data_IF_029292004849
#
_entry.id   IF_029292004849
#
_cell.length_a   1.000
_cell.length_b   1.000
_cell.length_c   1.000
_cell.angle_alpha   90.00
_cell.angle_beta   90.00
_cell.angle_gamma   90.00
#
_symmetry.space_group_name_H-M   'P 1'
#
loop_
_entity.id
_entity.type
_entity.pdbx_description
1 polymer ?
#
# COMPACT_ATOMS: atom_id res chain seq x y z
N UNK A 1 4.57 2.90 -9.06
CA UNK A 1 5.39 1.78 -9.93
C UNK A 1 5.21 2.43 -11.66
N UNK A 2 5.92 3.11 -12.15
CA UNK A 2 5.71 3.70 -13.35
C UNK A 2 4.22 4.21 -13.21
N UNK A 3 3.72 5.55 -12.88
CA UNK A 3 2.71 6.33 -12.50
C UNK A 3 1.82 5.63 -12.24
N UNK A 4 1.79 4.49 -11.81
CA UNK A 4 0.31 3.64 -11.26
C UNK A 4 0.74 3.07 -9.78
N UNK A 5 -0.93 2.65 -8.83
CA UNK A 5 -0.78 2.53 -7.78
C UNK A 5 -0.56 1.01 -7.85
N UNK A 6 0.86 0.43 -6.66
CA UNK A 6 0.84 -0.95 -6.35
C UNK A 6 0.74 -1.13 -5.16
N UNK A 7 -0.12 -1.94 -4.92
CA UNK A 7 0.18 -2.72 -3.18
C UNK A 7 0.83 -4.00 -3.54
N UNK A 8 1.39 -4.38 -2.35
CA UNK A 8 2.52 -5.37 -2.01
C UNK A 8 2.27 -5.76 -0.52
N UNK A 9 1.47 -7.10 -0.49
CA UNK A 9 1.87 -7.39 1.24
C UNK A 9 2.04 -9.45 1.27
N UNK A 10 2.43 -9.70 2.12
CA UNK A 10 2.62 -11.06 2.47
C UNK A 10 1.69 -11.41 3.91
N UNK A 11 1.23 -12.62 3.77
CA UNK A 11 0.50 -13.04 5.59
C UNK A 11 1.58 -14.19 5.61
N UNK A 12 2.31 -14.43 5.09
CA UNK A 12 3.13 -15.56 6.08
C UNK A 12 3.45 -16.63 4.54
N UNK A 13 2.74 -16.84 3.61
CA UNK A 13 2.69 -17.80 2.50
C UNK A 13 3.74 -16.82 1.50
N UNK A 14 3.45 -15.93 1.16
CA UNK A 14 4.05 -15.79 -0.06
C UNK A 14 3.43 -14.25 -0.45
N UNK A 15 4.67 -13.48 -1.50
CA UNK A 15 4.10 -12.05 -1.71
C UNK A 15 3.07 -11.80 -2.77
N UNK A 16 2.31 -11.02 -2.53
CA UNK A 16 0.96 -10.68 -3.47
C UNK A 16 1.16 -9.36 -3.72
N UNK A 17 1.37 -9.34 -5.16
CA UNK A 17 1.46 -8.15 -6.05
C UNK A 17 0.23 -7.44 -6.34
N UNK A 18 -0.27 -6.28 -5.89
CA UNK A 18 -1.48 -6.06 -7.13
C UNK A 18 -1.20 -5.05 -7.69
N UNK A 19 -1.12 -4.71 -8.81
CA UNK A 19 -0.92 -3.42 -9.71
C UNK A 19 -2.35 -3.07 -10.32
N UNK A 20 -2.14 -1.81 -10.31
CA UNK A 20 -3.35 -1.09 -11.21
C UNK A 20 -2.64 -0.49 -12.65
N UNK A 21 -3.71 -1.08 -13.96
CA UNK A 21 -2.73 -0.32 -15.09
C UNK A 21 -4.11 0.26 -15.54
N UNK A 22 -4.96 0.73 -15.23
CA UNK A 22 -6.21 1.38 -15.31
C UNK A 22 -6.40 2.68 -15.30
N UNK A 23 -5.13 3.02 -14.39
CA UNK A 23 -5.05 4.76 -14.02
C UNK A 23 -3.81 5.01 -13.79
N UNK A 24 -3.43 6.27 -14.48
CA UNK A 24 -2.17 6.87 -14.72
C UNK A 24 -2.60 8.03 -12.90
N UNK A 25 -2.12 8.30 -11.65
CA UNK A 25 -2.16 9.34 -10.71
C UNK A 25 -0.94 9.77 -10.30
N UNK A 26 0.06 10.10 -11.33
CA UNK A 26 0.84 10.85 -11.14
C UNK A 26 0.54 12.01 -11.61
N UNK A 27 -0.63 12.93 -11.81
CA UNK A 27 -1.62 13.91 -12.65
C UNK A 27 -1.79 15.15 -11.78
N UNK A 28 -1.06 15.08 -10.39
CA UNK A 28 -1.44 16.23 -9.54
C UNK A 28 -2.46 16.86 -9.13
N UNK A 29 -3.57 15.59 -9.04
CA UNK A 29 -4.77 15.45 -9.04
C UNK A 29 -4.91 14.98 -6.96
N UNK A 30 -5.78 15.69 -6.61
CA UNK A 30 -6.23 14.54 -5.59
C UNK A 30 -6.67 13.35 -5.89
N UNK A 31 -6.19 12.56 -5.38
CA UNK A 31 -7.09 11.10 -5.40
C UNK A 31 -7.44 10.30 -4.08
N UNK A 32 -8.23 9.54 -3.82
CA UNK A 32 -8.61 8.67 -2.91
C UNK A 32 -8.32 7.67 -3.16
N UNK A 33 -7.86 6.83 -2.41
CA UNK A 33 -7.57 5.35 -2.21
C UNK A 33 -8.20 4.35 -1.06
N UNK A 34 -9.07 3.48 -1.14
CA UNK A 34 -9.31 2.61 -0.15
C UNK A 34 -9.50 1.40 -0.60
N UNK A 35 -8.61 0.59 0.35
CA UNK A 35 -7.83 -0.75 0.21
C UNK A 35 -8.92 -1.81 1.63
N UNK A 36 -9.31 -2.08 1.00
CA UNK A 36 -10.42 -3.24 1.76
C UNK A 36 -10.00 -4.79 2.09
N UNK A 37 -8.94 -5.42 3.02
CA UNK A 37 -8.49 -6.83 3.01
C UNK A 37 -9.77 -7.64 3.59
N UNK A 38 -10.32 -8.78 2.90
CA UNK A 38 -10.73 -9.67 3.96
C UNK A 38 -9.92 -11.34 3.87
N UNK A 39 -9.26 -11.19 4.73
CA UNK A 39 -8.42 -12.35 4.63
C UNK A 39 -6.87 -12.47 3.58
N UNK A 40 -6.90 -13.35 2.63
CA UNK A 40 -5.68 -13.04 1.44
C UNK A 40 -6.89 -12.51 0.46
N UNK A 41 -8.30 -12.21 0.85
CA UNK A 41 -8.87 -11.26 -1.00
C UNK A 41 -8.52 -9.61 -0.22
N UNK A 42 -8.44 -9.02 -1.30
CA UNK A 42 -8.14 -7.79 -0.98
C UNK A 42 -8.90 -6.71 -2.34
N UNK A 43 -9.94 -5.57 -2.29
CA UNK A 43 -10.71 -4.94 -2.58
C UNK A 43 -9.99 -3.27 -2.83
N UNK A 44 -9.86 -2.79 -4.29
CA UNK A 44 -9.39 -1.65 -3.76
C UNK A 44 -10.39 -0.73 -4.61
N UNK A 45 -10.71 0.69 -4.03
CA UNK A 45 -11.26 1.48 -4.75
C UNK A 45 -10.39 2.43 -4.78
N UNK A 46 -10.74 3.45 -6.11
CA UNK A 46 -10.05 4.61 -6.62
C UNK A 46 -11.11 5.65 -6.81
N UNK A 47 -10.81 6.79 -6.30
CA UNK A 47 -11.88 7.91 -6.84
C UNK A 47 -13.60 7.22 -7.32
N UNK A 48 -13.95 7.18 -8.05
CA UNK A 48 -15.44 6.73 -8.38
C UNK A 48 -15.23 5.72 -9.69
N UNK A 49 -14.30 4.91 -9.90
CA UNK A 49 -13.97 4.25 -10.55
C UNK A 49 -14.30 2.57 -10.47
N UNK A 50 -14.74 1.90 -10.95
CA UNK A 50 -15.32 -0.18 -10.42
C UNK A 50 -14.36 -0.43 -9.53
N UNK A 51 -14.58 -0.83 -8.82
CA UNK A 51 -13.61 -2.12 -7.55
C UNK A 51 -12.67 -2.67 -8.49
N UNK A 52 -11.56 -2.95 -7.94
CA UNK A 52 -10.73 -4.31 -8.49
C UNK A 52 -11.15 -5.04 -7.71
N UNK A 53 -10.96 -6.25 -7.84
CA UNK A 53 -11.04 -7.32 -6.84
C UNK A 53 -9.73 -8.26 -6.96
N UNK A 54 -9.13 -8.49 -5.85
CA UNK A 54 -7.82 -9.91 -5.67
C UNK A 54 -7.75 -10.80 -5.13
N UNK A 55 -8.02 -12.23 -5.60
CA UNK A 55 -8.03 -13.38 -5.09
C UNK A 55 -7.15 -14.14 -5.87
N UNK A 56 -6.12 -14.23 -4.03
CA UNK A 56 -5.14 -15.49 -4.55
C UNK A 56 -5.40 -17.07 -5.00
N UNK A 57 -4.46 -17.09 -6.27
CA UNK A 57 -5.05 -18.67 -6.73
C UNK A 57 -4.76 -19.59 -5.46
N UNK A 58 -4.22 -19.59 -4.21
CA UNK A 58 -3.75 -20.70 -3.34
C UNK A 58 -5.12 -20.90 -2.56
N UNK A 59 -6.04 -20.56 -2.44
CA UNK A 59 -7.23 -20.55 -1.75
C UNK A 59 -7.19 -20.96 0.00
N UNK A 60 -6.94 -22.07 0.08
CA UNK A 60 -7.04 -23.09 1.69
C UNK A 60 -5.69 -22.42 2.24
N UNK A 61 -4.64 -23.05 1.30
CA UNK A 61 -3.10 -22.69 1.34
C UNK A 61 -2.34 -21.47 2.13
N UNK A 62 -3.15 -20.15 1.87
CA UNK A 62 -2.84 -18.31 2.23
C UNK A 62 -3.16 -18.89 3.84
N UNK A 63 -2.30 -18.27 4.24
CA UNK A 63 -2.20 -17.27 5.29
C UNK A 63 -3.32 -16.04 5.47
N UNK A 64 -3.69 -15.86 6.35
CA UNK A 64 -4.96 -14.59 6.15
C UNK A 64 -4.78 -13.95 7.26
N UNK A 65 -3.78 -14.28 8.65
CA UNK A 65 -3.87 -13.29 9.90
C UNK A 65 -2.13 -12.00 9.17
N UNK A 66 -2.44 -10.81 9.37
CA UNK A 66 -1.55 -10.13 9.02
C UNK A 66 -0.89 -10.03 10.62
N UNK A 67 0.17 -10.83 10.94
CA UNK A 67 0.34 -10.42 12.73
C UNK A 67 1.44 -9.73 13.34
N UNK A 68 1.53 -9.46 14.22
CA UNK A 68 2.80 -8.50 15.00
C UNK A 68 3.15 -6.99 14.24
N UNK A 69 1.68 -6.22 14.14
CA UNK A 69 2.25 -4.77 13.21
C UNK A 69 2.34 -4.25 14.27
N UNK A 70 3.56 -3.69 14.18
CA UNK A 70 4.55 -2.51 15.04
C UNK A 70 4.78 -1.31 14.70
N UNK A 71 4.78 -0.85 13.35
CA UNK A 71 4.87 0.18 12.91
C UNK A 71 4.51 0.52 11.33
N UNK A 72 4.18 1.72 10.93
CA UNK A 72 3.57 2.17 9.98
C UNK A 72 3.78 3.15 9.70
N UNK A 73 4.86 3.27 8.41
CA UNK A 73 5.38 3.82 7.72
C UNK A 73 4.65 5.49 6.82
N UNK A 74 5.17 6.79 6.57
CA UNK A 74 4.04 7.12 5.81
C UNK A 74 5.50 7.92 4.83
N UNK A 75 5.43 7.75 3.53
CA UNK A 75 6.23 8.99 2.54
C UNK A 75 7.31 8.56 2.29
N UNK A 76 7.64 7.39 2.82
CA UNK A 76 9.06 6.82 2.15
C UNK A 76 8.35 4.84 2.26
N UNK A 77 9.52 4.44 1.66
CA UNK A 77 9.86 2.79 1.93
C UNK A 77 11.64 2.61 2.50
N UNK A 78 11.16 1.85 3.64
CA UNK A 78 12.15 1.10 4.33
C UNK A 78 13.04 -0.21 3.21
N UNK A 79 12.25 -0.63 2.99
CA UNK A 79 12.40 -1.52 1.83
C UNK A 79 12.86 -1.56 0.41
N UNK A 80 13.62 -1.70 -0.55
CA UNK A 80 14.10 -2.27 -1.66
C UNK A 80 12.48 -2.30 -2.42
N UNK A 81 11.99 -2.00 -2.64
CA UNK A 81 10.63 -2.65 -3.00
C UNK A 81 10.29 -2.10 -4.54
N UNK A 82 11.11 -0.77 -5.06
CA UNK A 82 10.96 -0.54 -6.24
C UNK A 82 12.57 -0.30 -6.94
N UNK A 83 13.44 -0.59 -6.17
CA UNK A 83 15.14 -0.74 -6.61
C UNK A 83 15.51 -2.00 -6.59
N UNK A 84 16.61 -2.30 -7.41
CA UNK A 84 17.35 -3.90 -7.84
C UNK A 84 18.37 -3.26 -6.94
N UNK A 85 18.96 -2.03 -6.76
CA UNK A 85 20.06 -2.32 -6.28
C UNK A 85 20.23 -1.40 -4.47
N UNK A 86 20.85 -1.96 -3.90
CA UNK A 86 21.26 -0.99 -2.24
C UNK A 86 22.38 -0.25 -2.74
N UNK A 87 21.57 0.78 -2.23
CA UNK A 87 23.42 1.77 -1.92
C UNK A 87 23.65 1.37 -0.67
N UNK A 88 24.75 1.42 -0.10
CA UNK A 88 25.65 1.80 1.58
C UNK A 88 24.85 1.77 2.64
N UNK A 89 24.63 3.62 1.94
CA UNK A 89 24.54 4.82 2.72
C UNK A 89 22.89 5.07 2.67
N UNK A 90 21.46 4.50 1.33
CA UNK A 90 20.40 4.87 1.84
C UNK A 90 19.94 3.72 2.85
N UNK A 91 19.24 4.74 3.77
CA UNK A 91 18.21 4.20 4.83
C UNK A 91 16.80 4.06 4.19
N UNK A 92 16.36 5.01 3.37
CA UNK A 92 15.15 5.61 2.64
C UNK A 92 15.22 5.25 1.42
N UNK A 93 14.22 4.52 0.66
CA UNK A 93 14.17 3.99 -0.46
C UNK A 93 12.45 4.32 -0.90
N UNK A 94 11.99 4.44 -2.30
CA UNK A 94 10.87 5.73 -2.89
C UNK A 94 9.97 6.68 -1.86
N UNK A 95 11.17 7.46 -1.86
CA UNK A 95 10.81 8.70 -0.94
C UNK A 95 9.70 9.39 -1.72
N UNK A 96 8.21 9.63 -1.30
CA UNK A 96 7.29 10.15 -1.65
C UNK A 96 7.01 11.49 -1.91
N UNK A 97 7.11 12.02 -2.98
CA UNK A 97 6.93 13.57 -3.36
C UNK A 97 5.60 14.16 -3.40
N UNK A 98 4.52 14.98 -2.44
CA UNK A 98 3.10 14.99 -2.77
C UNK A 98 2.64 15.56 -1.38
N UNK A 99 1.91 15.66 -1.56
CA UNK A 99 0.74 15.75 -0.39
C UNK A 99 -0.06 14.30 0.02
N UNK A 100 0.04 13.80 1.24
CA UNK A 100 -0.72 12.64 1.74
C UNK A 100 -1.93 13.45 2.66
N UNK A 101 -3.11 13.04 3.14
CA UNK A 101 -3.95 13.47 3.56
C UNK A 101 -5.17 12.05 4.57
N UNK A 102 -6.00 12.29 5.41
CA UNK A 102 -6.88 11.58 5.55
C UNK A 102 -6.46 9.89 5.79
N UNK A 103 -5.25 10.06 5.90
CA UNK A 103 -4.60 8.47 6.36
C UNK A 103 -5.55 7.62 7.67
N UNK A 104 -6.44 6.95 7.36
CA UNK A 104 -6.72 5.95 8.00
C UNK A 104 -6.31 4.22 7.88
N UNK A 105 -5.96 4.16 9.03
CA UNK A 105 -5.16 2.29 9.13
C UNK A 105 -5.93 1.74 10.63
N UNK A 106 -7.24 0.90 9.85
CA UNK A 106 -8.03 0.21 10.89
C UNK A 106 -8.59 0.96 12.05
N UNK A 107 -8.89 2.16 11.25
CA UNK A 107 -9.95 2.95 12.72
C UNK A 107 -8.64 4.26 13.38
N UNK A 108 -7.48 3.79 12.72
CA UNK A 108 -6.37 5.04 13.42
C UNK A 108 -6.22 6.24 12.61
N UNK A 109 -6.74 7.15 12.94
CA UNK A 109 -7.00 8.54 11.84
C UNK A 109 -4.78 8.96 11.82
N UNK A 110 -3.66 8.24 11.35
CA UNK A 110 -2.51 8.40 11.71
C UNK A 110 -2.23 9.74 11.78
N UNK A 111 -2.25 10.84 10.73
CA UNK A 111 -1.78 12.01 10.92
C UNK A 111 -2.19 12.78 11.71
N UNK A 112 -3.60 12.98 12.10
CA UNK A 112 -4.46 13.56 12.91
C UNK A 112 -3.89 12.99 14.35
N UNK A 113 -3.59 12.09 14.44
CA UNK A 113 -2.49 11.76 15.62
C UNK A 113 -1.15 12.48 16.56
N UNK A 114 -0.52 12.75 14.62
CA UNK A 114 0.49 13.34 14.75
C UNK A 114 0.12 15.23 14.79
N UNK A 115 -0.59 15.54 14.63
CA UNK A 115 -0.68 17.09 14.64
C UNK A 115 -1.62 17.36 15.80
N UNK A 116 -1.54 16.63 16.93
CA UNK A 116 -1.91 16.40 18.24
C UNK A 116 -0.77 16.60 19.16
N UNK A 117 0.66 16.49 18.79
CA UNK A 117 1.58 16.88 19.72
C UNK A 117 1.87 18.50 19.36
#
# INVERSE_FOLDING_TARGET
>A
KNAHLHIRYNLGSRDHDVGLSSALLNDDKHHAVIIYRQEANLTLYIDNREPIYYSPLGGDMELVTLNMQWRIAIGASFNLLHRTKRRKREQIYDSYKGFITGVNFNGLMILDMLAQV
#
